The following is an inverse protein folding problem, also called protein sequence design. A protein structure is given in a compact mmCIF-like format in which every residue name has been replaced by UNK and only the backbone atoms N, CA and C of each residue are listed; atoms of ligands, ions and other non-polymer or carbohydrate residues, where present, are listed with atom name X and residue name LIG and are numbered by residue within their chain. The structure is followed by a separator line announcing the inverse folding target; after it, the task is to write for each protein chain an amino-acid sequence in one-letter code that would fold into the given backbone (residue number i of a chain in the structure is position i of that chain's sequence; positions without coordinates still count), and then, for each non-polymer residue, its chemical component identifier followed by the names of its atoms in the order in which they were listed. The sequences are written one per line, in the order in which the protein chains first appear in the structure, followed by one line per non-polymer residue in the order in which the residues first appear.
data_IF_146512086407
#
_entry.id   IF_146512086407
#
_cell.length_a   1.000
_cell.length_b   1.000
_cell.length_c   1.000
_cell.angle_alpha   90.00
_cell.angle_beta   90.00
_cell.angle_gamma   90.00
#
_symmetry.space_group_name_H-M   'P 1'
#
loop_
_entity.id
_entity.type
_entity.pdbx_description
1 polymer ?
#
# COMPACT_ATOMS: atom_id res chain seq x y z
N UNK A 1 3.80 -17.06 22.40
CA UNK A 1 3.72 -15.70 23.21
C UNK A 1 2.69 -16.04 23.75
N UNK A 2 2.08 -15.33 25.34
CA UNK A 2 0.52 -15.77 25.69
C UNK A 2 -0.67 -15.03 25.06
N UNK A 3 -1.49 -15.86 25.10
CA UNK A 3 -2.71 -14.46 24.82
C UNK A 3 -2.94 -13.24 25.15
N UNK A 4 -2.74 -12.08 24.73
CA UNK A 4 -3.12 -10.83 25.40
C UNK A 4 -4.01 -10.71 25.76
N UNK A 5 -4.39 -10.46 27.21
CA UNK A 5 -6.01 -10.55 27.66
C UNK A 5 -6.37 -9.33 27.47
N UNK A 6 -8.03 -9.42 26.64
CA UNK A 6 -9.01 -8.23 26.65
C UNK A 6 -8.32 -6.86 27.45
N UNK A 7 -8.52 -6.83 28.64
CA UNK A 7 -8.09 -5.97 29.53
C UNK A 7 -6.89 -5.16 29.18
N UNK A 8 -5.75 -5.88 28.47
CA UNK A 8 -4.29 -5.42 28.00
C UNK A 8 -4.52 -4.73 26.32
N UNK A 9 -5.80 -5.43 26.07
CA UNK A 9 -5.96 -4.76 24.79
C UNK A 9 -6.76 -3.34 25.16
N UNK A 10 -7.83 -2.96 25.56
CA UNK A 10 -8.41 -2.00 26.13
C UNK A 10 -7.88 -0.90 26.69
N UNK A 11 -6.46 -1.02 27.55
CA UNK A 11 -5.23 -0.33 27.89
C UNK A 11 -4.93 0.38 26.76
N UNK A 12 -4.31 -0.61 25.94
CA UNK A 12 -3.73 0.07 24.64
C UNK A 12 -4.84 0.82 23.70
N UNK A 13 -5.87 0.28 23.84
CA UNK A 13 -6.72 1.55 22.78
C UNK A 13 -7.04 2.86 23.25
N UNK A 14 -6.59 2.79 24.60
CA UNK A 14 -6.61 4.16 25.07
C UNK A 14 -5.92 5.45 24.51
N UNK A 15 -4.46 4.96 24.18
CA UNK A 15 -3.34 5.35 23.96
C UNK A 15 -3.22 5.33 22.23
N UNK A 16 -4.01 6.45 21.63
CA UNK A 16 -4.01 6.31 20.07
C UNK A 16 -2.80 6.64 19.45
N UNK A 17 -1.70 7.27 20.12
CA UNK A 17 -0.47 7.16 19.55
C UNK A 17 0.15 6.30 18.72
N UNK A 18 0.13 5.19 19.41
CA UNK A 18 0.52 3.42 19.62
C UNK A 18 -0.51 2.83 18.93
N UNK A 19 -1.37 2.98 18.62
CA UNK A 19 -2.36 2.38 17.57
C UNK A 19 -2.10 2.49 16.17
N UNK A 20 -2.07 1.26 15.41
CA UNK A 20 -1.95 1.54 13.90
C UNK A 20 -2.93 0.69 13.27
N UNK A 21 -3.30 1.05 12.27
CA UNK A 21 -4.06 0.70 11.20
C UNK A 21 -3.53 0.02 9.98
N UNK A 22 -3.59 -1.10 9.72
CA UNK A 22 -2.54 -1.52 8.39
C UNK A 22 -3.22 -2.95 7.74
N UNK A 23 -3.92 -2.15 6.42
CA UNK A 23 -4.46 -3.48 5.78
C UNK A 23 -3.17 -4.13 5.03
N UNK A 24 -3.80 -5.21 4.04
CA UNK A 24 -2.91 -6.07 3.78
C UNK A 24 -3.67 -6.42 1.86
N UNK A 25 -2.48 -5.93 1.14
CA UNK A 25 -2.92 -5.78 0.25
C UNK A 25 -2.08 -6.49 -1.30
N UNK A 26 -2.37 -7.16 -1.64
CA UNK A 26 -1.88 -8.28 -3.15
C UNK A 26 -2.82 -8.52 -3.95
N UNK A 27 -1.84 -9.25 -4.97
CA UNK A 27 -2.86 -9.72 -6.10
C UNK A 27 -3.48 -11.27 -5.65
N UNK A 28 -4.27 -12.12 -5.86
CA UNK A 28 -4.68 -13.02 -5.86
C UNK A 28 -3.46 -14.07 -5.90
N UNK A 29 -3.41 -15.24 -4.71
CA UNK A 29 -2.39 -16.17 -4.59
C UNK A 29 -1.59 -15.44 -4.16
N UNK A 30 -0.91 -14.36 -3.94
CA UNK A 30 0.31 -14.08 -3.45
C UNK A 30 0.61 -13.95 -1.90
N UNK A 31 -0.40 -14.86 -1.34
CA UNK A 31 0.00 -15.38 0.13
C UNK A 31 -0.65 -14.25 1.44
N UNK A 32 -1.31 -13.61 0.96
CA UNK A 32 -2.10 -12.62 1.78
C UNK A 32 -2.76 -13.41 3.45
N UNK A 33 -3.92 -14.18 3.02
CA UNK A 33 -4.24 -14.98 4.36
C UNK A 33 -3.51 -15.67 4.71
N UNK A 34 -2.22 -16.62 4.27
CA UNK A 34 -1.24 -17.31 4.75
C UNK A 34 -0.46 -16.48 5.10
N UNK A 35 0.08 -14.36 5.27
CA UNK A 35 0.41 -13.60 5.95
C UNK A 35 -0.08 -13.76 7.35
N UNK A 36 -1.35 -13.02 7.10
CA UNK A 36 -2.23 -13.13 8.49
C UNK A 36 -2.71 -14.13 9.17
N UNK A 37 -2.33 -15.26 8.42
CA UNK A 37 -2.32 -16.63 9.54
C UNK A 37 -1.14 -16.68 10.61
N UNK A 38 0.02 -16.19 9.73
CA UNK A 38 1.11 -16.30 10.45
C UNK A 38 1.51 -15.30 11.06
N UNK A 39 1.05 -14.08 11.39
CA UNK A 39 1.11 -13.02 12.37
C UNK A 39 0.33 -13.38 13.28
N UNK A 40 -0.90 -14.05 12.63
CA UNK A 40 -1.67 -14.47 14.37
C UNK A 40 -1.22 -15.42 15.18
N UNK A 41 -0.31 -16.41 14.45
CA UNK A 41 0.12 -17.51 15.27
C UNK A 41 1.39 -16.76 16.14
N UNK A 42 2.01 -15.62 15.38
CA UNK A 42 3.25 -15.26 16.11
C UNK A 42 2.38 -14.26 17.21
N UNK A 43 1.15 -14.27 17.24
CA UNK A 43 0.15 -13.41 18.44
C UNK A 43 -0.56 -14.54 19.76
N UNK A 44 0.10 -15.44 18.96
CA UNK A 44 -0.68 -16.59 19.55
C UNK A 44 -2.36 -16.71 19.69
N UNK A 45 -2.77 -15.98 18.64
CA UNK A 45 -4.39 -16.21 18.83
C UNK A 45 -4.50 -17.86 17.88
N UNK A 46 -3.65 -18.14 17.06
CA UNK A 46 -3.76 -19.40 16.68
C UNK A 46 -2.39 -20.27 16.59
N UNK A 47 -2.91 -21.72 16.39
CA UNK A 47 -1.86 -22.31 16.70
C UNK A 47 -1.02 -22.13 15.67
N UNK A 48 0.55 -22.41 15.64
CA UNK A 48 1.30 -22.17 14.83
C UNK A 48 1.50 -23.29 13.84
N UNK A 49 0.91 -24.45 14.46
CA UNK A 49 0.63 -25.88 12.98
C UNK A 49 -0.33 -25.39 12.27
N UNK A 50 -1.30 -24.81 12.07
CA UNK A 50 -2.43 -24.15 12.09
C UNK A 50 -2.10 -22.69 11.28
N UNK A 51 -1.44 -22.28 11.22
CA UNK A 51 -0.98 -20.94 10.33
C UNK A 51 -0.86 -21.50 8.76
N UNK A 52 -1.51 -20.82 8.08
CA UNK A 52 -1.53 -20.67 6.71
C UNK A 52 -2.83 -21.90 6.47
N UNK A 53 -3.28 -22.87 7.11
CA UNK A 53 -4.02 -23.69 7.03
C UNK A 53 -5.93 -23.69 6.88
N UNK A 54 -6.05 -22.81 8.30
CA UNK A 54 -7.56 -22.91 8.75
C UNK A 54 -7.99 -20.85 8.00
N UNK A 55 -7.27 -20.06 7.34
CA UNK A 55 -7.86 -18.93 6.79
C UNK A 55 -8.50 -18.17 7.82
N UNK A 56 -7.86 -18.10 9.24
CA UNK A 56 -8.74 -17.63 10.08
C UNK A 56 -10.20 -16.73 10.34
N UNK A 57 -9.45 -15.57 9.34
CA UNK A 57 -9.42 -14.14 8.89
C UNK A 57 -10.96 -14.38 7.90
N UNK A 58 -11.05 -15.73 6.88
CA UNK A 58 -12.22 -15.91 6.06
C UNK A 58 -13.28 -16.89 6.86
N UNK A 59 -14.31 -15.86 7.13
CA UNK A 59 -15.47 -16.13 8.41
C UNK A 59 -16.17 -16.77 7.83
N UNK A 60 -16.20 -16.77 6.01
CA UNK A 60 -17.79 -16.97 5.53
C UNK A 60 -17.40 -18.46 4.80
N UNK A 61 -18.48 -19.17 5.18
CA UNK A 61 -18.43 -20.35 3.96
C UNK A 61 -18.25 -20.52 2.97
N UNK A 62 -18.70 -19.58 1.77
CA UNK A 62 -18.14 -19.57 0.44
C UNK A 62 -16.76 -19.28 0.64
N UNK A 63 -16.04 -18.02 1.11
CA UNK A 63 -14.42 -17.52 1.08
C UNK A 63 -13.06 -18.89 1.23
N UNK A 64 -14.03 -19.86 2.41
CA UNK A 64 -13.21 -21.23 2.42
C UNK A 64 -13.27 -22.10 1.31
N UNK A 65 -14.32 -22.31 0.78
CA UNK A 65 -14.79 -23.35 0.06
C UNK A 65 -14.27 -23.34 -1.44
N UNK A 66 -14.39 -21.46 -1.80
CA UNK A 66 -13.53 -21.02 -2.75
C UNK A 66 -12.41 -20.56 -2.81
N UNK A 67 -11.90 -20.67 -1.84
CA UNK A 67 -10.21 -20.15 -1.35
C UNK A 67 -9.76 -18.92 -1.84
N UNK A 68 -10.38 -17.87 -1.65
CA UNK A 68 -10.54 -16.27 -1.65
C UNK A 68 -11.45 -15.17 -0.61
N UNK A 69 -10.79 -14.30 -0.47
CA UNK A 69 -11.48 -13.47 0.70
C UNK A 69 -12.32 -12.95 -0.18
N UNK A 70 -13.26 -12.61 -0.03
CA UNK A 70 -14.42 -11.47 -0.42
C UNK A 70 -14.86 -10.35 0.20
N UNK A 71 -15.16 -10.41 1.46
CA UNK A 71 -15.06 -9.59 2.49
C UNK A 71 -13.54 -9.02 3.39
N UNK A 72 -14.02 -7.52 3.38
CA UNK A 72 -12.63 -7.24 4.90
C UNK A 72 -12.78 -7.80 6.26
N UNK A 73 -11.70 -8.41 6.35
CA UNK A 73 -11.96 -8.77 8.39
C UNK A 73 -10.78 -7.89 9.13
N UNK A 74 -11.30 -7.75 10.70
CA UNK A 74 -9.87 -6.93 11.01
C UNK A 74 -9.66 -7.17 12.11
N UNK A 75 -8.76 -7.73 12.41
CA UNK A 75 -8.04 -8.40 13.79
C UNK A 75 -7.01 -7.12 14.62
N UNK A 76 -6.95 -7.34 15.90
CA UNK A 76 -6.01 -6.41 16.75
C UNK A 76 -4.76 -7.08 17.43
N UNK A 77 -3.44 -6.58 16.80
CA UNK A 77 -2.41 -7.72 17.16
C UNK A 77 -1.63 -7.01 18.16
N UNK A 78 -0.98 -7.23 19.12
CA UNK A 78 0.15 -6.60 20.21
C UNK A 78 1.29 -6.73 19.57
N UNK A 79 2.22 -5.76 19.77
CA UNK A 79 3.57 -5.62 19.27
C UNK A 79 4.24 -4.68 21.05
N UNK A 80 5.45 -5.44 21.54
CA UNK A 80 5.98 -4.67 21.85
C UNK A 80 7.73 -4.56 20.94
N UNK A 81 7.97 -3.27 21.08
CA UNK A 81 9.46 -2.98 20.36
C UNK A 81 10.44 -3.49 21.66
N UNK A 82 11.49 -3.54 21.07
CA UNK A 82 12.70 -4.24 22.04
C UNK A 82 13.44 -3.38 22.24
N UNK A 83 14.05 -2.27 21.41
CA UNK A 83 14.74 -0.98 21.53
C UNK A 83 14.18 -0.50 23.24
N UNK A 84 13.13 -0.01 22.92
CA UNK A 84 12.53 0.90 23.71
C UNK A 84 11.25 0.71 24.64
N UNK A 85 10.94 -0.75 24.75
CA UNK A 85 9.67 -1.42 25.46
C UNK A 85 8.37 -0.26 25.05
N UNK A 86 8.60 -0.11 24.23
CA UNK A 86 7.39 0.89 23.48
C UNK A 86 6.00 -0.66 23.34
N UNK A 87 5.08 -0.07 23.27
CA UNK A 87 4.03 -1.53 23.24
C UNK A 87 2.77 -0.62 22.20
N UNK A 88 2.76 -1.58 21.25
CA UNK A 88 1.85 -0.96 20.23
C UNK A 88 0.39 -1.88 20.10
N UNK A 89 -0.53 -1.31 19.72
CA UNK A 89 -1.60 -2.09 18.67
C UNK A 89 -1.70 -2.12 17.73
N UNK A 90 -1.70 -2.97 16.67
CA UNK A 90 -1.51 -2.69 15.37
C UNK A 90 -3.43 -3.50 15.06
N UNK A 91 -3.96 -2.98 14.60
CA UNK A 91 -5.11 -3.25 13.62
C UNK A 91 -5.00 -3.91 12.15
N UNK A 92 -4.82 -5.12 12.19
CA UNK A 92 -4.91 -5.76 11.10
C UNK A 92 -5.86 -5.88 10.13
N UNK A 93 -6.11 -5.40 9.04
CA UNK A 93 -7.52 -5.39 8.36
C UNK A 93 -6.77 -6.46 7.02
N UNK A 94 -7.29 -7.18 6.66
CA UNK A 94 -7.01 -8.45 5.62
C UNK A 94 -8.41 -8.15 4.35
N UNK A 95 -8.30 -7.36 3.34
CA UNK A 95 -8.82 -7.10 2.35
C UNK A 95 -8.93 -8.45 0.97
N UNK A 96 -9.79 -8.09 0.53
CA UNK A 96 -9.95 -9.34 -1.05
C UNK A 96 -8.84 -8.94 -1.60
N UNK A 97 -8.38 -9.60 -2.84
CA UNK A 97 -7.35 -9.96 -3.47
C UNK A 97 -7.80 -9.95 -4.94
N UNK A 98 -9.34 -9.59 -5.02
CA UNK A 98 -9.93 -9.98 -6.33
C UNK A 98 -10.28 -8.63 -6.94
N UNK A 99 -10.03 -8.23 -7.97
CA UNK A 99 -10.58 -6.85 -8.93
C UNK A 99 -12.17 -6.71 -8.74
N UNK A 100 -12.94 -7.32 -8.91
CA UNK A 100 -14.35 -7.71 -8.59
C UNK A 100 -14.79 -6.95 -7.33
N UNK A 101 -13.54 -6.99 -6.15
CA UNK A 101 -14.19 -6.21 -5.01
C UNK A 101 -13.22 -4.92 -4.31
N UNK A 102 -12.88 -4.50 -5.61
CA UNK A 102 -12.09 -3.19 -5.43
C UNK A 102 -12.62 -1.81 -4.35
N UNK A 103 -14.18 -2.01 -4.45
CA UNK A 103 -14.66 -1.15 -2.92
C UNK A 103 -14.30 -1.38 -1.83
N UNK A 104 -14.13 -3.24 -1.18
CA UNK A 104 -13.80 -3.65 -0.36
C UNK A 104 -11.88 -2.92 0.19
N UNK A 105 -11.07 -3.10 -0.96
CA UNK A 105 -9.90 -2.98 -0.61
C UNK A 105 -9.48 -1.11 -0.96
N UNK A 106 -10.61 -0.49 -1.32
CA UNK A 106 -10.95 0.88 -1.20
C UNK A 106 -11.33 0.95 -0.02
N UNK A 107 -11.93 1.15 0.80
CA UNK A 107 -13.05 0.88 2.05
C UNK A 107 -11.31 0.39 3.09
N UNK A 108 -10.96 -0.98 2.95
CA UNK A 108 -9.90 -1.03 4.44
C UNK A 108 -8.48 -0.14 4.01
N UNK A 109 -7.91 0.32 2.94
CA UNK A 109 -7.39 1.59 2.85
C UNK A 109 -7.58 2.76 3.38
N UNK A 110 -8.69 3.19 3.12
CA UNK A 110 -9.64 4.56 3.62
C UNK A 110 -9.18 4.41 5.31
N UNK A 111 -9.05 2.99 5.93
CA UNK A 111 -9.02 3.05 7.17
C UNK A 111 -7.69 2.95 8.02
N UNK A 112 -7.03 3.02 7.24
CA UNK A 112 -5.74 2.46 7.23
C UNK A 112 -4.51 3.40 7.09
N UNK A 113 -3.23 3.35 8.12
CA UNK A 113 -2.39 3.90 8.31
C UNK A 113 -1.29 3.71 6.97
N UNK A 114 -1.19 2.22 7.07
CA UNK A 114 -0.26 1.69 6.05
C UNK A 114 -0.44 0.82 5.41
N UNK A 115 0.06 0.15 4.44
CA UNK A 115 -0.45 -0.82 3.49
C UNK A 115 0.70 -1.76 3.42
N UNK A 116 0.46 -3.02 3.82
CA UNK A 116 1.51 -4.26 3.65
C UNK A 116 1.03 -5.11 1.62
N UNK A 117 2.01 -4.42 1.16
CA UNK A 117 1.69 -4.79 -0.19
C UNK A 117 2.64 -5.87 -0.47
N UNK A 118 2.29 -6.68 -0.86
CA UNK A 118 2.66 -8.45 -1.25
C UNK A 118 2.67 -8.52 -2.46
N UNK A 119 4.10 -8.99 -3.13
CA UNK A 119 4.43 -9.41 -3.86
C UNK A 119 4.86 -10.79 -4.25
N UNK A 120 4.66 -11.65 -5.00
CA UNK A 120 5.37 -13.20 -5.19
C UNK A 120 6.52 -13.09 -5.83
N UNK A 121 7.24 -13.57 -5.06
CA UNK A 121 8.97 -13.38 -6.10
C UNK A 121 9.03 -13.72 -7.14
N UNK A 122 8.35 -14.84 -7.68
CA UNK A 122 8.28 -15.59 -9.32
C UNK A 122 7.45 -15.07 -9.98
N UNK A 123 6.05 -14.23 -9.42
CA UNK A 123 4.89 -13.96 -10.45
C UNK A 123 5.60 -12.37 -10.80
N UNK A 124 6.37 -11.65 -9.61
CA UNK A 124 6.14 -10.36 -9.69
C UNK A 124 5.30 -9.31 -9.50
N UNK A 125 5.91 -8.38 -10.05
CA UNK A 125 4.90 -6.71 -10.29
C UNK A 125 3.85 -7.18 -11.46
N UNK A 126 2.30 -7.68 -11.12
CA UNK A 126 1.50 -7.91 -12.04
C UNK A 126 0.47 -6.70 -12.38
N UNK A 127 -0.45 -6.50 -13.27
CA UNK A 127 -1.31 -5.68 -13.45
C UNK A 127 -2.34 -5.34 -11.77
N UNK A 128 -2.57 -6.33 -11.04
CA UNK A 128 -3.68 -5.90 -10.36
C UNK A 128 -2.66 -5.72 -8.83
N UNK A 129 -1.31 -5.67 -8.86
CA UNK A 129 -0.37 -4.92 -7.76
C UNK A 129 -0.26 -4.01 -8.07
N UNK A 130 -0.18 -3.33 -9.64
CA UNK A 130 -0.14 -1.88 -10.05
C UNK A 130 -1.37 -1.07 -9.52
N UNK A 131 -2.47 -2.25 -9.35
CA UNK A 131 -3.96 -0.95 -9.46
C UNK A 131 -3.93 -1.07 -7.93
N UNK A 132 -3.58 -2.59 -7.03
CA UNK A 132 -3.36 -1.92 -5.46
C UNK A 132 -2.70 -0.71 -4.86
N UNK A 133 -1.46 -0.70 -5.55
CA UNK A 133 -0.37 0.20 -5.36
C UNK A 133 -1.06 1.79 -5.74
N UNK A 134 -1.68 1.42 -6.94
CA UNK A 134 -2.89 2.91 -7.15
C UNK A 134 -3.87 3.31 -6.33
N UNK A 135 -4.23 2.12 -5.82
CA UNK A 135 -5.33 2.62 -4.31
C UNK A 135 -5.19 3.31 -3.56
N UNK A 136 -3.40 2.74 -2.76
CA UNK A 136 -3.13 2.99 -1.92
C UNK A 136 -2.24 4.74 -1.94
N UNK A 137 -2.03 5.19 -3.18
CA UNK A 137 -1.38 6.06 -3.56
C UNK A 137 -2.70 7.37 -3.29
N UNK A 138 -3.85 6.63 -4.08
CA UNK A 138 -5.14 8.02 -3.96
C UNK A 138 -5.08 7.91 -2.51
N UNK A 139 -5.36 6.81 -1.63
CA UNK A 139 -5.91 7.00 -0.62
C UNK A 139 -4.91 7.63 0.93
N UNK A 140 -3.57 8.23 0.44
CA UNK A 140 -2.70 8.70 1.02
C UNK A 140 -2.14 7.57 1.84
N UNK A 141 -2.12 6.06 1.75
CA UNK A 141 -1.50 5.25 2.89
C UNK A 141 -0.13 4.95 2.30
N UNK A 142 0.70 4.53 3.23
CA UNK A 142 2.23 4.47 3.45
C UNK A 142 2.24 3.11 2.50
N UNK A 143 2.67 2.34 1.50
CA UNK A 143 2.92 1.38 1.25
C UNK A 143 4.38 0.60 1.78
N UNK A 144 4.36 -0.67 2.56
CA UNK A 144 5.50 -1.07 2.78
C UNK A 144 5.78 -2.62 1.92
N UNK A 145 6.27 -2.61 1.05
CA UNK A 145 6.46 -3.94 -0.05
C UNK A 145 6.93 -4.78 0.71
N UNK A 146 6.44 -5.70 0.82
CA UNK A 146 6.73 -7.57 1.37
C UNK A 146 7.08 -8.50 0.08
N UNK A 147 8.32 -9.02 -0.14
CA UNK A 147 7.95 -10.07 -1.08
C UNK A 147 8.29 -11.16 -0.53
N UNK A 148 7.25 -12.20 -0.98
CA UNK A 148 6.71 -13.16 -0.57
C UNK A 148 6.67 -15.00 -0.92
N UNK A 149 7.15 -15.62 -0.54
CA UNK A 149 7.27 -16.90 -1.18
C UNK A 149 8.81 -17.31 -1.59
N UNK A 150 9.47 -16.77 -1.18
CA UNK A 150 10.94 -16.90 -1.28
C UNK A 150 11.64 -18.16 -1.57
N UNK A 151 11.24 -18.85 -0.97
CA UNK A 151 11.63 -20.39 -1.01
C UNK A 151 11.00 -21.00 -2.60
N UNK A 152 10.05 -20.67 -3.08
CA UNK A 152 10.28 -20.71 -4.25
C UNK A 152 11.48 -20.36 -5.29
N UNK A 153 12.10 -19.56 -5.04
CA UNK A 153 13.04 -19.34 -6.30
C UNK A 153 13.83 -20.56 -5.93
N UNK A 154 14.19 -20.86 -4.91
CA UNK A 154 14.89 -22.21 -4.46
C UNK A 154 14.69 -23.32 -4.91
N UNK A 155 13.79 -23.69 -4.65
CA UNK A 155 12.79 -24.99 -4.73
C UNK A 155 12.33 -25.31 -6.46
N UNK A 156 11.64 -23.87 -7.10
CA UNK A 156 11.37 -24.40 -8.24
C UNK A 156 12.30 -23.92 -9.42
N UNK A 157 12.89 -22.28 -9.55
CA UNK A 157 13.92 -21.79 -9.83
C UNK A 157 15.24 -22.13 -10.06
N UNK A 158 15.68 -23.07 -9.01
CA UNK A 158 17.58 -23.35 -8.62
C UNK A 158 18.01 -22.36 -8.43
N UNK A 159 17.47 -20.76 -8.59
CA UNK A 159 18.51 -19.46 -8.05
C UNK A 159 19.61 -19.86 -7.01
N UNK A 160 20.60 -19.48 -7.31
CA UNK A 160 21.99 -18.89 -6.70
C UNK A 160 21.66 -18.20 -5.92
N UNK A 161 22.27 -17.76 -4.37
CA UNK A 161 21.61 -16.19 -3.57
C UNK A 161 22.26 -15.21 -4.48
N UNK A 162 23.25 -15.39 -5.05
CA UNK A 162 23.89 -13.65 -5.90
C UNK A 162 22.68 -13.89 -7.00
N UNK A 163 21.84 -14.70 -7.55
CA UNK A 163 20.81 -14.50 -8.43
C UNK A 163 19.45 -13.91 -8.05
N UNK A 164 18.68 -14.62 -6.67
CA UNK A 164 17.69 -14.30 -6.15
C UNK A 164 17.87 -12.78 -5.84
N UNK A 165 19.20 -12.28 -4.66
CA UNK A 165 19.26 -11.04 -4.41
C UNK A 165 18.93 -10.17 -5.81
N UNK A 166 20.02 -10.30 -6.76
CA UNK A 166 19.61 -9.45 -7.98
C UNK A 166 17.88 -9.47 -8.64
N UNK A 167 17.61 -10.67 -8.20
CA UNK A 167 15.54 -10.66 -8.48
C UNK A 167 15.20 -9.73 -7.76
N UNK A 168 15.05 -9.91 -6.53
CA UNK A 168 14.61 -8.93 -5.49
C UNK A 168 14.98 -7.57 -5.42
N UNK A 169 16.24 -6.97 -6.24
CA UNK A 169 16.48 -5.73 -6.06
C UNK A 169 15.70 -4.85 -7.42
N UNK A 170 15.67 -5.99 -8.47
CA UNK A 170 15.09 -5.73 -9.53
C UNK A 170 13.32 -5.68 -9.61
N UNK A 171 12.42 -6.38 -8.28
CA UNK A 171 11.14 -6.22 -8.42
C UNK A 171 10.78 -4.76 -7.22
N UNK A 172 11.96 -4.51 -6.07
CA UNK A 172 11.91 -3.72 -5.80
C UNK A 172 12.08 -2.34 -6.53
N UNK A 173 13.02 -2.16 -7.73
CA UNK A 173 12.84 -1.38 -8.64
C UNK A 173 11.90 -0.95 -9.89
N UNK A 174 11.33 -2.09 -9.81
CA UNK A 174 9.76 -2.16 -10.64
C UNK A 174 8.62 -1.57 -9.89
N UNK A 175 8.79 -1.63 -8.48
CA UNK A 175 7.62 -1.27 -7.48
C UNK A 175 7.75 0.81 -7.65
N UNK A 176 9.63 0.59 -7.46
CA UNK A 176 9.78 2.25 -7.30
C UNK A 176 9.52 2.87 -8.36
N UNK A 177 9.35 2.14 -9.41
CA UNK A 177 9.14 3.00 -10.89
C UNK A 177 7.44 3.21 -11.21
N UNK A 178 6.78 2.03 -10.73
CA UNK A 178 5.38 2.19 -10.41
C UNK A 178 4.72 3.91 -9.89
N UNK A 179 5.46 3.71 -8.01
CA UNK A 179 5.05 4.39 -7.14
C UNK A 179 5.23 6.02 -7.90
N UNK A 180 7.01 5.76 -8.66
CA UNK A 180 7.31 7.45 -10.18
C UNK A 180 6.62 7.56 -10.51
N UNK A 181 5.69 6.74 -11.35
CA UNK A 181 5.16 7.17 -12.45
C UNK A 181 3.57 7.96 -11.99
N UNK A 182 3.14 7.40 -11.05
CA UNK A 182 1.72 8.18 -10.23
C UNK A 182 2.34 9.56 -9.80
N UNK A 183 3.27 9.65 -8.73
CA UNK A 183 3.70 10.92 -8.49
C UNK A 183 3.71 12.03 -9.68
N UNK A 184 4.90 11.48 -10.79
CA UNK A 184 4.91 12.23 -11.97
C UNK A 184 3.53 12.70 -13.04
N UNK A 185 2.58 11.77 -12.81
CA UNK A 185 1.49 11.65 -13.68
C UNK A 185 0.50 12.63 -12.50
N UNK A 186 0.43 12.58 -11.04
CA UNK A 186 -0.08 13.84 -10.07
C UNK A 186 0.69 15.25 -10.19
N UNK A 187 1.64 15.28 -10.70
CA UNK A 187 2.43 16.57 -10.67
C UNK A 187 2.08 17.30 -12.57
N UNK A 188 1.83 16.48 -13.18
CA UNK A 188 1.45 16.60 -14.34
C UNK A 188 0.48 17.30 -15.03
N UNK A 189 -0.28 16.88 -13.84
CA UNK A 189 -2.20 17.06 -14.06
C UNK A 189 -2.28 18.48 -12.80
N UNK A 190 -1.43 18.82 -11.96
CA UNK A 190 -1.46 19.96 -11.25
C UNK A 190 -0.94 21.23 -12.16
N UNK A 191 0.17 20.80 -13.23
CA UNK A 191 0.94 21.61 -13.58
C UNK A 191 -0.09 22.22 -14.87
N UNK A 192 -0.95 21.10 -15.45
CA UNK A 192 -1.71 21.24 -16.65
C UNK A 192 -3.14 22.35 -16.06
N UNK A 193 -3.49 22.26 -14.85
CA UNK A 193 -4.47 22.42 -13.76
C UNK A 193 -4.00 23.98 -13.55
N UNK A 194 -2.90 24.64 -13.10
CA UNK A 194 -2.29 25.73 -12.86
C UNK A 194 -2.29 26.60 -13.71
N UNK A 195 -2.37 26.03 -15.22
CA UNK A 195 -1.97 26.26 -16.44
C UNK A 195 -2.78 26.74 -16.98
N UNK A 196 -4.16 25.86 -16.67
CA UNK A 196 -5.57 26.31 -17.06
C UNK A 196 -6.20 27.47 -16.13
N UNK A 197 -5.91 27.30 -14.85
CA UNK A 197 -6.33 28.74 -14.20
C UNK A 197 -5.48 29.74 -14.54
N UNK A 198 -4.36 29.89 -14.95
CA UNK A 198 -3.52 31.45 -15.56
C UNK A 198 -4.02 31.22 -16.73
N UNK A 199 -4.86 30.74 -17.76
CA UNK A 199 -5.36 31.14 -19.27
C UNK A 199 -6.78 32.08 -18.81
N UNK A 200 -7.68 31.10 -17.75
CA UNK A 200 -8.51 32.00 -17.77
C UNK A 200 -8.51 32.91 -16.74
N UNK A 201 -7.79 33.12 -15.57
CA UNK A 201 -7.64 34.71 -15.30
C UNK A 201 -6.66 35.70 -16.23
N UNK A 202 -5.82 35.17 -17.71
CA UNK A 202 -5.37 35.97 -18.57
C UNK A 202 -6.52 36.47 -19.42
N UNK A 203 -7.25 35.37 -19.67
CA UNK A 203 -8.60 35.86 -20.18
C UNK A 203 -9.63 36.94 -19.95
N UNK A 204 -9.47 36.90 -18.29
CA UNK A 204 -10.43 38.06 -17.36
C UNK A 204 -10.23 39.46 -17.54
N UNK A 205 -8.56 39.39 -17.39
CA UNK A 205 -8.15 40.71 -17.99
C UNK A 205 -7.73 41.20 -19.10
N UNK A 206 -7.39 40.61 -19.79
CA UNK A 206 -6.96 40.94 -21.60
C UNK A 206 -8.03 40.71 -22.66
N UNK A 207 -9.11 39.66 -22.42
CA UNK A 207 -9.92 39.27 -23.62
C UNK A 207 -8.95 38.49 -24.18
N UNK A 208 -9.32 38.31 -25.25
CA UNK A 208 -8.93 37.48 -26.25
C UNK A 208 -7.70 37.85 -27.51
N UNK A 209 -6.88 38.52 -26.52
CA UNK A 209 -5.37 39.28 -26.87
C UNK A 209 -4.43 37.63 -27.01
N UNK A 210 -3.51 37.85 -27.89
CA UNK A 210 -2.94 36.39 -27.90
C UNK A 210 -2.26 36.31 -26.58
N UNK A 211 -1.78 35.16 -26.43
CA UNK A 211 -1.12 34.94 -24.93
C UNK A 211 0.41 34.99 -25.84
N UNK A 212 1.28 35.85 -26.09
CA UNK A 212 2.86 35.82 -26.59
C UNK A 212 3.74 36.24 -25.52
N UNK A 213 2.86 37.10 -24.34
CA UNK A 213 3.62 37.89 -23.26
C UNK A 213 2.81 37.57 -21.74
N UNK A 214 3.52 36.25 -21.63
CA UNK A 214 3.51 35.89 -20.45
C UNK A 214 3.90 35.75 -19.33
N UNK A 215 3.68 36.84 -18.37
CA UNK A 215 3.76 36.95 -16.67
C UNK A 215 3.07 35.58 -16.34
N UNK A 216 4.15 34.96 -15.69
CA UNK A 216 3.53 34.12 -14.41
C UNK A 216 4.49 34.88 -13.40
N UNK A 217 3.67 36.14 -12.77
CA UNK A 217 4.08 36.78 -11.64
C UNK A 217 4.29 35.77 -10.51
N UNK A 218 5.25 35.56 -10.22
CA UNK A 218 6.06 35.09 -9.10
C UNK A 218 4.80 35.61 -7.75
N UNK A 219 4.07 34.79 -7.19
CA UNK A 219 3.21 35.07 -6.19
C UNK A 219 3.22 34.15 -5.07
N UNK A 220 4.57 32.62 -5.17
CA UNK A 220 4.82 32.31 -4.06
C UNK A 220 6.08 31.32 -4.37
N UNK A 221 7.25 31.66 -3.58
CA UNK A 221 8.55 31.02 -3.61
C UNK A 221 8.95 29.79 -3.87
N UNK A 222 7.47 29.25 -3.49
CA UNK A 222 7.75 27.36 -3.55
C UNK A 222 7.31 26.68 -4.67
N UNK A 223 6.74 27.27 -5.94
CA UNK A 223 6.50 26.52 -7.03
C UNK A 223 8.04 26.92 -8.28
N UNK A 224 8.37 26.16 -9.22
CA UNK A 224 9.26 26.03 -9.56
C UNK A 224 8.33 26.79 -11.23
N UNK A 225 8.37 27.95 -11.60
CA UNK A 225 7.69 27.97 -13.19
C UNK A 225 8.54 28.27 -13.96
N UNK A 226 8.43 27.63 -15.48
CA UNK A 226 8.73 27.45 -16.96
C UNK A 226 8.07 28.65 -16.96
N UNK A 227 9.61 29.42 -17.56
CA UNK A 227 9.26 30.31 -18.07
C UNK A 227 10.30 30.09 -19.80
N UNK A 228 9.21 30.66 -20.59
CA UNK A 228 10.01 30.38 -22.16
C UNK A 228 11.32 31.15 -22.68
N UNK A 229 11.66 32.17 -22.03
CA UNK A 229 12.85 33.05 -22.35
C UNK A 229 14.22 31.99 -21.41
N UNK A 230 13.87 30.87 -20.71
CA UNK A 230 14.82 30.20 -20.14
C UNK A 230 15.65 28.65 -20.70
N UNK A 231 15.08 28.96 -22.36
CA UNK A 231 15.37 27.63 -23.00
C UNK A 231 16.05 28.47 -24.20
N UNK A 232 17.38 29.05 -23.53
CA UNK A 232 18.72 28.82 -24.69
C UNK A 232 19.53 28.28 -24.04
#
# INVERSE_FOLDING_TARGET
MPIVPPSKLAQLQSNTRNIRNVCVLAHVDHGKTTLSDALLATNGIISSKLAGKIRYLDSREDEQQRGITMESSGISLYHKQTENDTEYLINLIDSPGHVDFSSEVASAARLSDGALVLVDVLEGVCTQTVSVLHQAWVENVRPVLFLNKLDRMIVEWRMTPSEAYTHMQQLIEQVNAVLAGFWEGDRLAEDSRMLDEAKERWRETHGDAPMSEWYLEEKDDSHIYFSPEQGN
#
